data_IF_098859477930
#
_entry.id   IF_098859477930
#
_cell.length_a   1.000
_cell.length_b   1.000
_cell.length_c   1.000
_cell.angle_alpha   90.00
_cell.angle_beta   90.00
_cell.angle_gamma   90.00
#
_symmetry.space_group_name_H-M   'P 1'
#
loop_
_entity.id
_entity.type
_entity.pdbx_description
1 polymer ?
#
# COMPACT_ATOMS: atom_id res chain seq x y z
N UNK A 1 18.49 13.77 0.60
CA UNK A 1 19.02 13.81 2.14
C UNK A 1 17.90 12.59 2.68
N UNK A 2 18.67 12.25 3.40
CA UNK A 2 18.45 11.16 4.27
C UNK A 2 17.58 11.14 5.59
N UNK A 3 16.54 10.40 5.41
CA UNK A 3 15.43 10.62 6.41
C UNK A 3 14.77 9.50 7.22
N UNK A 4 14.91 9.48 8.43
CA UNK A 4 13.76 7.88 9.03
C UNK A 4 12.60 8.61 9.17
N UNK A 5 11.40 7.64 8.73
CA UNK A 5 10.57 7.29 8.82
C UNK A 5 9.74 6.74 9.50
N UNK A 6 9.22 6.38 10.54
CA UNK A 6 8.25 5.47 10.87
C UNK A 6 7.24 5.04 10.06
N UNK A 7 6.45 4.16 10.03
CA UNK A 7 5.51 3.54 9.69
C UNK A 7 4.49 2.95 10.63
N UNK A 8 2.62 3.03 10.47
CA UNK A 8 2.66 4.03 9.62
C UNK A 8 2.71 4.91 9.70
N UNK A 9 2.39 5.98 8.35
CA UNK A 9 2.91 7.12 8.08
C UNK A 9 1.68 8.25 8.80
N UNK A 10 2.71 9.59 8.97
CA UNK A 10 2.02 10.92 8.93
C UNK A 10 2.71 11.58 8.30
N UNK A 11 0.76 12.07 7.92
CA UNK A 11 0.57 13.53 6.95
C UNK A 11 1.74 14.13 7.53
N UNK A 12 2.20 14.09 7.83
CA UNK A 12 3.29 15.47 8.31
C UNK A 12 4.20 15.19 7.76
N UNK A 13 4.51 13.83 7.96
CA UNK A 13 6.10 13.24 7.48
C UNK A 13 5.96 12.86 6.34
N UNK A 14 4.97 13.04 5.41
CA UNK A 14 4.84 12.97 3.69
C UNK A 14 4.79 14.08 3.37
N UNK A 15 4.02 14.94 3.64
CA UNK A 15 4.61 16.36 3.02
C UNK A 15 5.91 17.06 2.96
N UNK A 16 6.70 16.35 3.59
CA UNK A 16 8.32 16.62 3.60
C UNK A 16 9.06 15.77 2.84
N UNK A 17 8.41 14.72 2.07
CA UNK A 17 8.78 13.87 1.18
C UNK A 17 9.02 14.22 -0.27
N UNK A 18 10.34 14.39 -1.08
CA UNK A 18 10.20 14.91 -2.45
C UNK A 18 10.90 13.28 -3.10
N UNK A 19 10.64 13.55 -4.42
CA UNK A 19 10.89 12.31 -5.30
C UNK A 19 12.81 12.64 -5.25
N UNK A 20 13.43 11.52 -4.99
CA UNK A 20 14.68 11.31 -5.33
C UNK A 20 15.43 11.30 -3.55
N UNK A 21 14.60 11.59 -2.39
CA UNK A 21 14.94 11.27 -1.57
C UNK A 21 15.21 9.55 -0.91
N UNK A 22 16.36 9.81 0.26
CA UNK A 22 16.13 8.46 0.57
C UNK A 22 16.01 8.44 2.10
N UNK A 23 15.29 7.30 2.10
CA UNK A 23 14.08 6.99 3.50
C UNK A 23 14.86 5.81 4.33
N UNK A 24 14.69 5.69 5.55
CA UNK A 24 14.72 4.53 6.21
C UNK A 24 13.58 4.48 6.72
N UNK A 25 12.75 3.30 6.58
CA UNK A 25 11.55 2.99 7.11
C UNK A 25 11.60 2.40 8.52
N UNK A 26 10.98 2.58 9.68
CA UNK A 26 10.81 1.80 10.98
C UNK A 26 9.35 1.12 11.20
N UNK A 27 9.46 0.04 11.62
CA UNK A 27 7.99 -0.55 11.64
C UNK A 27 7.64 -1.69 10.83
N UNK A 28 6.28 -1.79 10.85
CA UNK A 28 5.86 -3.00 10.66
C UNK A 28 5.41 -2.76 8.69
N UNK A 29 5.74 -3.30 7.70
CA UNK A 29 5.85 -3.11 6.47
C UNK A 29 5.20 -4.43 5.70
N UNK A 30 4.11 -4.63 4.90
CA UNK A 30 3.18 -5.80 5.20
C UNK A 30 3.58 -5.98 3.12
N UNK A 31 4.33 -7.49 3.39
CA UNK A 31 4.16 -7.67 1.95
C UNK A 31 3.05 -8.69 1.19
N UNK A 32 3.07 -7.93 -0.01
CA UNK A 32 1.68 -8.49 -1.23
C UNK A 32 2.31 -8.33 -2.36
N UNK A 33 1.82 -9.47 -3.44
CA UNK A 33 1.80 -9.40 -4.76
C UNK A 33 0.35 -9.93 -5.19
N UNK A 34 0.89 -10.21 -6.31
CA UNK A 34 -0.55 -10.63 -7.10
C UNK A 34 -1.51 -11.04 -6.48
N UNK A 35 -1.82 -12.64 -6.13
CA UNK A 35 -2.34 -13.20 -5.60
C UNK A 35 -3.32 -12.42 -4.32
N UNK A 36 -2.30 -11.64 -3.06
CA UNK A 36 -2.75 -11.00 -1.73
C UNK A 36 -3.75 -10.11 -2.19
N UNK A 37 -3.02 -9.25 -3.25
CA UNK A 37 -3.69 -8.17 -3.98
C UNK A 37 -5.17 -8.40 -4.64
N UNK A 38 -5.14 -9.67 -5.30
CA UNK A 38 -5.86 -10.11 -5.79
C UNK A 38 -7.61 -10.32 -4.84
N UNK A 39 -7.00 -11.37 -3.58
CA UNK A 39 -7.72 -11.40 -3.01
C UNK A 39 -8.44 -10.61 -2.24
N UNK A 40 -7.64 -9.37 -1.75
CA UNK A 40 -7.88 -8.33 -1.12
C UNK A 40 -9.07 -7.30 -1.74
N UNK A 41 -8.84 -7.38 -2.98
CA UNK A 41 -9.62 -6.57 -3.88
C UNK A 41 -11.18 -7.34 -4.55
N UNK A 42 -10.85 -8.50 -4.52
CA UNK A 42 -12.37 -9.39 -4.77
C UNK A 42 -13.19 -9.61 -3.29
N UNK A 43 -12.24 -9.27 -2.25
CA UNK A 43 -12.84 -9.22 -1.07
C UNK A 43 -13.75 -7.71 -0.89
N UNK A 44 -13.00 -6.79 -1.23
CA UNK A 44 -13.91 -5.27 -1.17
C UNK A 44 -14.94 -5.04 -1.70
N UNK A 45 -15.02 -5.58 -3.17
CA UNK A 45 -16.03 -5.73 -4.28
C UNK A 45 -16.97 -6.49 -3.69
N UNK A 46 -17.09 -7.64 -3.63
CA UNK A 46 -17.90 -8.18 -2.78
C UNK A 46 -18.73 -7.76 -1.65
N UNK A 47 -17.78 -7.19 -0.80
CA UNK A 47 -18.44 -7.05 0.75
C UNK A 47 -19.33 -5.52 0.20
N UNK A 48 -18.44 -4.63 -0.55
CA UNK A 48 -19.49 -3.31 -0.94
C UNK A 48 -20.58 -3.65 -1.89
N UNK A 49 -20.85 -4.67 -2.86
CA UNK A 49 -21.68 -5.03 -3.55
C UNK A 49 -23.11 -5.42 -2.54
N UNK A 50 -22.70 -6.20 -1.38
CA UNK A 50 -23.63 -6.90 -0.17
C UNK A 50 -23.87 -5.29 0.34
N UNK A 51 -23.42 -4.73 0.89
CA UNK A 51 -23.83 -3.40 1.26
C UNK A 51 -23.40 -1.99 0.90
N UNK A 52 -24.18 -1.62 0.23
CA UNK A 52 -24.08 -0.30 -1.22
C UNK A 52 -23.97 0.89 -0.12
N UNK A 53 -25.05 1.10 0.55
CA UNK A 53 -24.92 1.59 1.35
C UNK A 53 -23.80 2.40 2.45
N UNK A 54 -23.09 1.03 2.45
CA UNK A 54 -21.91 1.85 3.78
C UNK A 54 -20.60 2.18 3.20
N UNK A 55 -20.16 2.97 3.81
CA UNK A 55 -18.72 3.67 2.87
C UNK A 55 -17.61 2.65 3.79
N UNK A 56 -17.01 1.44 2.82
CA UNK A 56 -15.97 1.10 3.89
C UNK A 56 -14.80 2.03 3.70
N UNK A 57 -14.10 2.09 4.71
CA UNK A 57 -12.40 2.53 4.88
C UNK A 57 -11.55 1.24 4.93
N UNK A 58 -10.45 1.12 5.30
CA UNK A 58 -9.44 0.58 5.47
C UNK A 58 -9.67 -0.32 7.14
N UNK A 59 -10.03 0.82 7.90
CA UNK A 59 -10.02 -0.15 9.21
C UNK A 59 -11.52 -0.73 9.03
N UNK A 60 -12.65 -0.17 8.93
CA UNK A 60 -13.64 -0.71 8.55
C UNK A 60 -13.62 -2.48 8.41
N UNK A 61 -12.80 -1.86 7.28
CA UNK A 61 -12.49 -3.70 6.31
C UNK A 61 -11.89 -4.61 7.23
N UNK A 62 -11.37 -4.22 8.21
CA UNK A 62 -9.74 -5.22 9.41
C UNK A 62 -10.78 -5.52 10.41
N UNK A 63 -11.53 -4.31 10.56
CA UNK A 63 -12.30 -4.42 12.03
C UNK A 63 -13.50 -5.94 11.65
N UNK A 64 -14.15 -5.53 10.36
CA UNK A 64 -15.29 -6.93 10.12
C UNK A 64 -14.62 -7.94 9.44
N UNK A 65 -13.32 -7.93 9.51
CA UNK A 65 -12.56 -9.22 9.18
C UNK A 65 -12.54 -9.87 7.72
N UNK A 66 -13.01 -8.59 6.64
CA UNK A 66 -12.94 -8.85 5.16
C UNK A 66 -11.34 -8.48 4.83
N UNK A 67 -10.70 -7.96 5.30
CA UNK A 67 -9.01 -7.71 5.06
C UNK A 67 -8.48 -8.53 6.07
N UNK A 68 -7.62 -9.22 5.76
CA UNK A 68 -6.25 -9.46 7.10
C UNK A 68 -5.42 -8.51 7.51
N UNK A 69 -5.37 -7.27 7.25
CA UNK A 69 -4.75 -6.20 8.10
C UNK A 69 -5.23 -4.84 7.41
N UNK A 70 -5.20 -4.36 8.62
CA UNK A 70 -5.48 -2.61 8.63
C UNK A 70 -4.92 -1.67 7.34
N UNK A 71 -5.33 -1.75 6.18
CA UNK A 71 -4.31 -0.67 4.96
C UNK A 71 -4.14 0.72 5.27
N UNK A 72 -4.76 1.31 6.53
CA UNK A 72 -4.78 2.70 6.70
C UNK A 72 -3.79 3.49 7.18
N UNK A 73 -2.95 3.78 6.32
CA UNK A 73 -1.69 4.62 6.74
C UNK A 73 -0.64 3.71 6.63
N UNK A 74 -0.80 2.76 5.83
CA UNK A 74 0.50 1.76 5.97
C UNK A 74 0.95 1.08 4.93
N UNK A 75 1.99 0.51 4.94
CA UNK A 75 2.98 0.73 3.22
C UNK A 75 2.89 -1.10 2.72
N UNK A 76 2.57 -1.38 1.36
CA UNK A 76 2.72 -2.40 1.14
C UNK A 76 4.54 -2.66 0.04
N UNK A 77 4.77 -3.85 0.50
CA UNK A 77 5.87 -4.16 -0.19
C UNK A 77 5.78 -5.02 -1.38
N UNK A 78 6.09 -4.49 -2.91
CA UNK A 78 5.41 -5.45 -3.62
C UNK A 78 6.56 -6.98 -3.67
N UNK A 79 6.87 -8.11 -3.04
CA UNK A 79 7.37 -8.73 -2.56
C UNK A 79 7.25 -10.71 -2.35
N UNK A 80 7.54 -10.98 -2.89
CA UNK A 80 7.61 -12.81 -2.28
C UNK A 80 8.60 -12.98 -1.90
N UNK A 81 9.05 -13.39 -0.97
CA UNK A 81 10.68 -13.55 -0.45
C UNK A 81 10.56 -15.46 -0.69
N UNK A 82 12.01 -15.20 -0.92
CA UNK A 82 12.15 -16.75 -1.02
C UNK A 82 12.85 -17.48 0.64
N UNK A 83 11.88 -18.83 0.80
CA UNK A 83 12.29 -19.72 1.82
C UNK A 83 13.55 -18.91 2.64
N UNK A 84 13.48 -18.66 3.96
CA UNK A 84 14.94 -18.60 4.31
C UNK A 84 15.61 -19.95 4.52
N UNK A 85 17.08 -19.62 4.49
CA UNK A 85 17.79 -20.87 4.80
C UNK A 85 18.05 -20.90 6.29
N UNK A 86 18.58 -22.28 6.53
CA UNK A 86 18.44 -22.25 8.46
C UNK A 86 20.01 -21.80 8.76
N UNK A 87 19.37 -20.19 9.53
CA UNK A 87 19.99 -19.78 10.45
C UNK A 87 19.33 -17.95 9.96
N UNK A 88 18.71 -18.15 8.87
CA UNK A 88 18.93 -16.67 8.60
C UNK A 88 16.70 -16.50 9.21
N UNK A 89 16.71 -15.10 9.21
CA UNK A 89 15.52 -14.68 9.52
C UNK A 89 14.29 -14.89 8.21
N UNK A 90 15.34 -14.08 6.96
CA UNK A 90 14.56 -13.96 5.96
C UNK A 90 15.58 -14.76 4.70
N UNK A 91 14.80 -15.03 3.73
CA UNK A 91 15.38 -15.37 2.46
C UNK A 91 15.55 -13.85 1.87
N UNK A 92 16.49 -13.92 0.52
CA UNK A 92 16.02 -13.22 -0.64
C UNK A 92 14.88 -12.36 -0.91
N UNK A 93 15.10 -11.14 -0.55
CA UNK A 93 13.86 -10.23 -0.85
C UNK A 93 13.99 -8.76 -1.78
N UNK A 94 12.61 -8.77 -2.87
CA UNK A 94 13.30 -7.79 -3.54
C UNK A 94 12.40 -7.24 -4.29
N UNK A 95 12.00 -6.21 -4.93
CA UNK A 95 10.39 -5.68 -5.19
C UNK A 95 10.01 -6.39 -6.58
N UNK A 96 9.17 -6.74 -6.96
CA UNK A 96 8.44 -7.18 -8.18
C UNK A 96 7.93 -5.99 -9.24
N UNK A 97 7.81 -6.20 -10.16
CA UNK A 97 7.03 -4.96 -10.94
C UNK A 97 5.64 -4.30 -10.48
N UNK A 98 5.62 -3.24 -10.11
CA UNK A 98 4.46 -2.32 -9.65
C UNK A 98 3.21 -2.44 -10.70
N UNK A 99 3.64 -2.65 -12.17
CA UNK A 99 2.28 -2.48 -13.25
C UNK A 99 1.64 -4.01 -12.92
N UNK A 100 2.12 -4.73 -12.36
CA UNK A 100 1.15 -6.38 -12.09
C UNK A 100 -0.22 -6.03 -11.36
N UNK A 101 0.21 -4.85 -10.03
CA UNK A 101 -0.65 -4.21 -9.04
C UNK A 101 -1.58 -3.32 -9.53
N UNK A 102 -1.18 -3.28 -10.66
CA UNK A 102 -2.05 -1.66 -10.83
C UNK A 102 -3.52 -1.98 -10.80
N UNK A 103 -3.79 -2.98 -11.41
CA UNK A 103 -5.33 -3.04 -11.43
C UNK A 103 -5.79 -3.43 -10.08
N UNK A 104 -5.28 -3.34 -9.13
CA UNK A 104 -5.76 -3.29 -7.77
C UNK A 104 -5.45 -2.17 -6.77
N UNK A 105 -4.75 -1.00 -7.20
CA UNK A 105 -4.20 -0.08 -6.67
C UNK A 105 -5.05 0.98 -6.43
N UNK A 106 -5.53 1.23 -7.34
CA UNK A 106 -6.57 2.46 -7.20
C UNK A 106 -7.75 2.43 -6.10
N UNK A 107 -8.09 1.19 -6.00
CA UNK A 107 -8.92 0.86 -5.20
C UNK A 107 -8.57 0.79 -3.38
N UNK A 108 -7.17 0.18 -3.44
CA UNK A 108 -6.67 -0.04 -2.09
C UNK A 108 -6.16 1.75 -1.93
N UNK A 109 -5.76 2.65 -2.65
CA UNK A 109 -5.19 4.06 -2.64
C UNK A 109 -6.81 4.09 -1.65
N UNK A 110 -7.94 3.93 -2.58
CA UNK A 110 -9.11 5.14 -2.02
C UNK A 110 -9.74 4.19 -0.53
N UNK A 111 -8.98 3.07 -0.04
CA UNK A 111 -9.45 2.60 1.10
C UNK A 111 -8.43 3.40 2.15
N UNK A 112 -7.43 3.79 2.09
CA UNK A 112 -6.40 4.31 2.66
C UNK A 112 -5.05 3.88 2.77
N UNK A 113 -4.52 3.19 1.98
CA UNK A 113 -3.36 2.44 1.63
C UNK A 113 -2.47 4.26 1.79
N UNK A 114 -1.36 4.16 2.14
CA UNK A 114 -0.42 5.30 1.69
C UNK A 114 0.79 4.94 1.32
N UNK A 115 1.23 3.93 0.77
CA UNK A 115 2.86 3.77 0.62
C UNK A 115 2.72 2.23 -0.02
N UNK A 116 3.72 2.24 -1.29
CA UNK A 116 4.17 1.03 -1.99
C UNK A 116 5.22 1.25 -2.69
N UNK A 117 6.18 -0.27 -2.53
CA UNK A 117 7.01 -0.38 -2.91
C UNK A 117 7.53 -1.29 -3.66
N UNK A 118 7.85 -0.92 -5.08
CA UNK A 118 8.44 -1.96 -6.10
C UNK A 118 9.35 -1.20 -7.32
N UNK A 119 8.94 -1.65 -8.39
CA UNK A 119 10.01 -1.23 -8.97
C UNK A 119 8.80 -1.50 -10.67
N UNK A 120 10.00 -0.42 -11.47
CA UNK A 120 8.97 0.10 -12.43
C UNK A 120 7.96 0.87 -12.66
N UNK A 121 7.25 1.22 -14.01
CA UNK A 121 6.10 2.07 -14.07
C UNK A 121 4.79 1.79 -13.66
N UNK A 122 4.29 3.16 -13.12
CA UNK A 122 2.87 2.85 -12.82
C UNK A 122 1.95 2.99 -13.88
N UNK A 123 0.82 2.72 -13.96
CA UNK A 123 -0.32 2.80 -15.49
C UNK A 123 -0.86 4.25 -14.85
N UNK A 124 -1.34 4.91 -15.95
CA UNK A 124 -1.92 6.34 -15.78
C UNK A 124 -3.12 6.32 -14.54
N UNK A 125 -3.81 4.71 -14.56
CA UNK A 125 -4.64 5.11 -13.97
C UNK A 125 -4.21 5.25 -12.14
N UNK A 126 -3.12 4.65 -12.01
CA UNK A 126 -2.47 4.61 -10.65
C UNK A 126 -1.64 6.09 -10.50
N UNK A 127 -1.63 6.81 -11.44
CA UNK A 127 -0.78 8.04 -11.27
C UNK A 127 -1.84 8.98 -10.68
N UNK A 128 -3.28 9.21 -11.70
CA UNK A 128 -4.45 9.79 -11.36
C UNK A 128 -4.91 9.74 -10.13
N UNK A 129 -5.44 8.38 -9.33
CA UNK A 129 -5.43 7.83 -8.41
C UNK A 129 -4.36 8.45 -6.91
N UNK A 130 -3.32 8.30 -7.14
CA UNK A 130 -2.50 9.15 -6.52
C UNK A 130 -2.70 10.31 -6.16
N UNK A 131 -2.40 10.88 -7.59
CA UNK A 131 -3.11 12.35 -7.73
C UNK A 131 -4.20 13.04 -6.88
N UNK A 132 -5.23 12.64 -7.15
CA UNK A 132 -6.46 12.87 -6.63
C UNK A 132 -6.28 12.76 -4.85
N UNK A 133 -6.00 11.51 -5.04
CA UNK A 133 -6.27 11.28 -3.10
C UNK A 133 -5.37 12.60 -2.27
N UNK A 134 -3.92 12.88 -3.03
CA UNK A 134 -3.26 14.03 -2.85
C UNK A 134 -4.48 15.56 -2.65
N UNK A 135 -5.06 15.38 -3.47
CA UNK A 135 -5.42 16.83 -3.50
C UNK A 135 -6.46 16.99 -2.83
N UNK A 136 -7.43 15.87 -2.51
CA UNK A 136 -8.29 15.98 -2.06
C UNK A 136 -8.28 16.03 -0.57
N UNK A 137 -7.10 15.16 0.47
CA UNK A 137 -6.66 15.83 1.35
C UNK A 137 -5.69 16.39 2.02
N UNK A 138 -5.24 17.58 0.71
CA UNK A 138 -4.58 18.75 0.91
C UNK A 138 -3.52 18.21 1.43
N UNK A 139 -3.16 16.82 1.71
CA UNK A 139 -1.58 16.14 2.08
C UNK A 139 -1.68 15.60 1.64
N UNK A 140 -0.11 15.17 1.68
CA UNK A 140 0.50 14.47 0.60
C UNK A 140 0.59 12.80 1.13
N UNK A 141 -0.13 12.45 0.25
CA UNK A 141 0.02 10.60 0.39
C UNK A 141 0.92 10.28 -1.14
N UNK A 142 1.96 9.11 -0.82
CA UNK A 142 2.98 9.42 -2.06
C UNK A 142 2.94 7.75 -2.15
N UNK A 143 2.76 7.36 -3.15
CA UNK A 143 3.88 5.94 -4.06
C UNK A 143 5.01 6.00 -4.31
N UNK A 144 5.86 4.99 -3.43
CA UNK A 144 7.20 4.89 -3.54
C UNK A 144 7.35 3.82 -4.27
#
# INVERSE_FOLDING_TARGET
MERHIAVPFSEEELKELHAGDYIYLTGTIYSARDAAHKRMYDAICVEQEKHPEVEYSGAKLYEDQILPLDITGNTIYYLGPTPAKPGQVIGSAGPTTSSRMDKYTPLLLSKGLKGMIGKGKRSQAVIDAIVKITRDRKSGSAGM
#
